data_IF_329066898411
#
_entry.id   IF_329066898411
#
_cell.length_a   1.000
_cell.length_b   1.000
_cell.length_c   1.000
_cell.angle_alpha   90.00
_cell.angle_beta   90.00
_cell.angle_gamma   90.00
#
_symmetry.space_group_name_H-M   'P 1'
#
loop_
_entity.id
_entity.type
_entity.pdbx_description
1 polymer ?
#
# COMPACT_ATOMS: atom_id res chain seq x y z
N UNK A 1 -51.69 -8.01 -19.42
CA UNK A 1 -50.85 -8.32 -18.29
C UNK A 1 -49.41 -9.00 -18.23
N UNK A 2 -49.30 -10.23 -18.80
CA UNK A 2 -48.16 -10.92 -19.55
C UNK A 2 -47.26 -10.20 -19.64
N UNK A 3 -47.32 -9.34 -20.48
CA UNK A 3 -46.40 -8.65 -21.14
C UNK A 3 -45.52 -7.23 -20.64
N UNK A 4 -46.64 -6.68 -19.54
CA UNK A 4 -45.84 -6.04 -18.62
C UNK A 4 -45.01 -6.57 -17.63
N UNK A 5 -45.32 -7.88 -17.54
CA UNK A 5 -44.68 -8.54 -15.75
C UNK A 5 -43.34 -9.69 -16.73
N UNK A 6 -43.42 -9.55 -17.99
CA UNK A 6 -42.15 -9.44 -19.25
C UNK A 6 -41.32 -9.00 -19.17
N UNK A 7 -41.52 -7.39 -18.95
CA UNK A 7 -40.87 -6.19 -18.84
C UNK A 7 -40.59 -6.08 -17.29
N UNK A 8 -41.16 -6.09 -16.55
CA UNK A 8 -40.38 -6.26 -15.18
C UNK A 8 -39.48 -7.33 -14.83
N UNK A 9 -39.83 -8.50 -15.11
CA UNK A 9 -38.84 -9.62 -15.32
C UNK A 9 -37.28 -9.38 -16.12
N UNK A 10 -37.44 -8.76 -17.29
CA UNK A 10 -36.23 -8.15 -17.71
C UNK A 10 -35.64 -7.35 -16.95
N UNK A 11 -36.35 -6.22 -16.33
CA UNK A 11 -35.33 -5.17 -15.97
C UNK A 11 -34.60 -6.22 -14.31
N UNK A 12 -35.26 -6.30 -13.52
CA UNK A 12 -34.90 -7.23 -12.44
C UNK A 12 -33.47 -8.33 -12.98
N UNK A 13 -33.48 -8.64 -14.04
CA UNK A 13 -32.56 -9.89 -14.54
C UNK A 13 -31.50 -8.75 -15.17
N UNK A 14 -31.60 -7.81 -15.91
CA UNK A 14 -30.46 -6.80 -15.83
C UNK A 14 -29.88 -6.05 -14.98
N UNK A 15 -30.76 -5.64 -13.56
CA UNK A 15 -30.35 -4.92 -12.32
C UNK A 15 -29.62 -6.08 -11.66
N UNK A 16 -29.91 -7.78 -11.55
CA UNK A 16 -28.88 -8.65 -10.85
C UNK A 16 -27.75 -8.86 -11.61
N UNK A 17 -27.97 -8.80 -13.10
CA UNK A 17 -26.40 -8.63 -13.33
C UNK A 17 -25.97 -7.72 -13.62
N UNK A 18 -26.20 -6.73 -13.19
CA UNK A 18 -25.50 -5.21 -12.71
C UNK A 18 -24.67 -5.33 -11.41
N UNK A 19 -25.61 -6.07 -10.60
CA UNK A 19 -25.09 -6.24 -9.22
C UNK A 19 -24.06 -6.78 -9.44
N UNK A 20 -23.88 -8.20 -9.64
CA UNK A 20 -23.00 -9.68 -9.75
C UNK A 20 -21.95 -9.02 -10.32
N UNK A 21 -21.83 -8.18 -11.40
CA UNK A 21 -20.69 -7.78 -11.66
C UNK A 21 -19.85 -6.53 -11.38
N UNK A 22 -20.60 -5.92 -10.59
CA UNK A 22 -20.12 -4.93 -9.58
C UNK A 22 -19.17 -5.67 -8.67
N UNK A 23 -19.48 -6.72 -8.06
CA UNK A 23 -19.06 -7.52 -7.27
C UNK A 23 -17.67 -7.92 -7.67
N UNK A 24 -17.83 -8.31 -8.54
CA UNK A 24 -16.16 -9.07 -9.93
C UNK A 24 -14.99 -7.69 -10.18
N UNK A 25 -15.30 -6.65 -8.96
CA UNK A 25 -14.80 -5.31 -9.32
C UNK A 25 -14.05 -5.45 -8.30
N UNK A 26 -14.52 -5.66 -6.95
CA UNK A 26 -14.16 -5.75 -5.49
C UNK A 26 -13.68 -6.90 -4.95
N UNK A 27 -13.68 -8.20 -6.13
CA UNK A 27 -12.76 -9.06 -5.72
C UNK A 27 -11.14 -8.98 -6.88
N UNK A 28 -10.61 -7.89 -6.86
CA UNK A 28 -9.50 -7.69 -7.03
C UNK A 28 -8.41 -8.25 -6.10
N UNK A 29 -8.04 -9.43 -6.09
CA UNK A 29 -6.79 -10.13 -5.16
C UNK A 29 -5.66 -9.10 -5.02
N UNK A 30 -6.12 -8.29 -4.04
CA UNK A 30 -5.19 -7.24 -3.35
C UNK A 30 -4.00 -7.67 -3.14
N UNK A 31 -2.80 -7.86 -4.05
CA UNK A 31 -1.61 -8.49 -4.09
C UNK A 31 -0.79 -7.66 -2.86
N UNK A 32 -0.16 -8.20 -1.60
CA UNK A 32 0.53 -8.24 -0.76
C UNK A 32 1.68 -7.10 -0.96
N UNK A 33 1.67 -5.98 -0.24
CA UNK A 33 2.65 -4.63 -0.42
C UNK A 33 3.91 -5.04 -0.71
N UNK A 34 4.84 -4.92 -0.90
CA UNK A 34 6.24 -4.34 -1.62
C UNK A 34 6.71 -3.79 0.22
N UNK A 35 7.21 -4.07 1.16
CA UNK A 35 7.75 -3.54 2.07
C UNK A 35 9.51 -2.86 1.58
N UNK A 36 9.73 -1.79 2.34
CA UNK A 36 11.13 -1.11 2.13
C UNK A 36 11.32 -1.15 3.51
N UNK A 37 11.92 -1.49 4.21
CA UNK A 37 13.04 -0.33 5.43
C UNK A 37 13.97 0.59 4.89
N UNK A 38 13.59 1.59 5.98
CA UNK A 38 14.41 3.06 5.79
C UNK A 38 15.10 2.84 7.49
N UNK A 39 16.67 3.31 7.28
CA UNK A 39 16.90 3.25 8.76
C UNK A 39 17.77 4.80 9.06
N UNK A 40 17.58 5.31 9.56
CA UNK A 40 18.28 7.10 9.68
C UNK A 40 17.86 7.30 11.10
N UNK A 41 18.28 8.59 11.36
CA UNK A 41 18.20 9.49 12.86
C UNK A 41 16.87 10.18 12.56
N UNK A 42 15.90 9.31 13.30
CA UNK A 42 14.36 9.53 13.49
C UNK A 42 14.41 10.74 14.72
N UNK A 43 15.30 10.44 15.95
CA UNK A 43 15.80 11.39 16.48
C UNK A 43 16.96 11.83 17.22
N UNK A 44 17.20 12.37 18.23
CA UNK A 44 18.62 12.65 18.21
C UNK A 44 18.68 14.34 17.54
N UNK A 45 20.24 14.35 17.53
CA UNK A 45 20.84 15.86 16.77
C UNK A 45 20.53 15.78 15.49
N UNK A 46 20.29 14.90 14.79
CA UNK A 46 20.39 14.67 13.35
C UNK A 46 18.75 14.53 12.66
N UNK A 47 18.10 14.41 13.76
CA UNK A 47 16.95 14.25 13.38
C UNK A 47 15.63 15.28 11.87
N UNK A 48 16.03 16.31 12.54
CA UNK A 48 16.25 17.33 10.88
C UNK A 48 16.27 16.55 9.31
N UNK A 49 17.83 15.84 9.41
CA UNK A 49 17.81 15.49 8.30
C UNK A 49 17.09 13.98 7.90
N UNK A 50 16.88 13.02 9.01
CA UNK A 50 16.12 11.72 8.99
C UNK A 50 14.80 12.41 8.58
N UNK A 51 13.84 13.37 9.15
CA UNK A 51 12.75 13.90 8.68
C UNK A 51 13.09 14.78 7.21
N UNK A 52 14.15 15.16 6.28
CA UNK A 52 14.26 15.35 5.40
C UNK A 52 14.39 14.30 4.25
N UNK A 53 14.89 13.39 4.71
CA UNK A 53 14.96 11.95 3.87
C UNK A 53 13.99 11.41 4.00
N UNK A 54 13.44 11.25 4.89
CA UNK A 54 11.62 10.50 4.73
C UNK A 54 10.36 11.45 4.09
N UNK A 55 10.83 12.14 3.92
CA UNK A 55 9.97 13.06 3.03
C UNK A 55 10.38 13.39 1.26
N UNK A 56 11.46 13.08 1.24
CA UNK A 56 11.89 12.76 0.21
C UNK A 56 11.53 11.05 -0.52
N UNK A 57 11.77 10.31 0.30
CA UNK A 57 10.87 8.81 0.21
C UNK A 57 9.92 8.76 0.01
N UNK A 58 8.87 9.65 0.52
CA UNK A 58 7.46 9.61 0.79
C UNK A 58 7.02 9.98 -0.62
N UNK A 59 7.64 11.06 -0.99
CA UNK A 59 7.29 12.16 -2.20
C UNK A 59 7.03 10.76 -3.50
N UNK A 60 8.47 10.03 -3.72
CA UNK A 60 8.55 8.83 -4.66
C UNK A 60 7.79 8.10 -4.17
N UNK A 61 7.47 7.69 -2.85
CA UNK A 61 6.44 6.57 -2.97
C UNK A 61 5.23 6.83 -3.27
N UNK A 62 4.58 7.55 -2.99
CA UNK A 62 3.52 8.31 -3.43
C UNK A 62 3.38 8.30 -4.86
N UNK A 63 4.46 9.44 -5.64
CA UNK A 63 4.25 8.78 -7.22
C UNK A 63 4.52 7.73 -7.99
N UNK A 64 4.57 6.85 -7.16
CA UNK A 64 4.87 5.33 -7.78
C UNK A 64 3.70 4.66 -7.10
N UNK A 65 2.87 4.82 -6.50
CA UNK A 65 1.76 4.31 -5.59
C UNK A 65 0.53 4.70 -6.54
N UNK A 66 0.56 6.27 -7.06
CA UNK A 66 -0.36 6.42 -7.75
C UNK A 66 -0.42 6.36 -9.36
N UNK A 67 0.81 6.53 -9.11
CA UNK A 67 1.04 6.01 -10.52
C UNK A 67 1.01 4.28 -10.88
N UNK A 68 0.29 3.31 -9.94
CA UNK A 68 0.69 1.90 -9.87
C UNK A 68 2.12 1.92 -10.78
N UNK A 69 2.76 2.06 -10.40
CA UNK A 69 4.30 1.69 -11.64
C UNK A 69 4.65 0.04 -10.96
N UNK A 70 4.44 -0.35 -10.22
CA UNK A 70 4.60 -1.96 -9.53
C UNK A 70 2.76 -2.57 -9.82
N UNK A 71 2.20 -2.97 -10.45
CA UNK A 71 0.95 -2.91 -10.78
C UNK A 71 0.00 -2.69 -9.90
N UNK A 72 -1.00 -3.26 -9.20
CA UNK A 72 -1.93 -3.18 -8.33
C UNK A 72 -1.19 -3.89 -6.85
N UNK A 73 0.20 -4.03 -6.65
CA UNK A 73 0.84 -3.68 -5.23
C UNK A 73 0.89 -2.63 -5.04
N UNK A 74 0.98 -1.87 -3.45
CA UNK A 74 1.60 -0.59 -3.27
C UNK A 74 3.37 -0.92 -2.56
N UNK A 75 3.58 -0.02 -2.44
CA UNK A 75 4.82 0.26 -1.71
C UNK A 75 5.01 0.74 -0.29
N UNK A 76 5.09 0.08 0.50
CA UNK A 76 5.26 0.67 2.33
C UNK A 76 6.71 0.57 2.70
N UNK A 77 7.01 1.68 3.34
CA UNK A 77 7.70 1.84 3.94
C UNK A 77 7.64 1.80 5.48
N UNK A 78 8.80 0.95 5.71
CA UNK A 78 8.90 0.48 7.65
C UNK A 78 10.61 1.52 7.92
N UNK A 79 10.02 2.31 8.92
CA UNK A 79 11.06 3.24 9.28
C UNK A 79 11.47 2.66 10.35
N UNK A 80 12.99 2.43 11.14
CA UNK A 80 13.68 2.70 12.04
C UNK A 80 14.71 3.59 12.37
N UNK A 81 14.61 3.71 13.46
CA UNK A 81 15.21 4.96 14.25
C UNK A 81 16.53 4.25 14.36
N UNK A 82 17.60 4.74 13.73
CA UNK A 82 19.21 4.59 14.29
C UNK A 82 19.93 5.12 14.98
N UNK A 83 19.47 6.84 14.95
CA UNK A 83 20.06 7.83 15.89
C UNK A 83 21.20 8.42 15.49
N UNK A 84 21.10 8.17 14.93
CA UNK A 84 22.92 8.17 13.54
C UNK A 84 24.07 7.34 14.61
N UNK A 85 23.45 6.76 15.25
CA UNK A 85 24.46 5.73 16.04
C UNK A 85 25.02 4.79 15.56
N UNK A 86 26.66 4.46 15.34
CA UNK A 86 26.75 2.65 14.62
C UNK A 86 26.62 1.89 15.40
N UNK A 87 26.63 1.73 17.04
CA UNK A 87 25.89 0.74 17.67
C UNK A 87 24.33 0.38 17.07
N UNK A 88 23.53 1.39 17.30
CA UNK A 88 22.20 1.03 17.00
C UNK A 88 22.15 0.87 15.65
N UNK A 89 22.45 0.99 14.58
CA UNK A 89 22.37 1.28 13.21
C UNK A 89 22.96 -0.50 13.44
N UNK A 90 23.75 -0.88 13.38
CA UNK A 90 24.43 -2.49 13.63
C UNK A 90 22.68 -3.03 14.36
N UNK A 91 22.26 -2.88 15.31
CA UNK A 91 21.33 -3.41 15.60
C UNK A 91 20.27 -3.25 14.98
N UNK A 92 19.93 -2.20 14.52
CA UNK A 92 18.67 -2.04 13.30
C UNK A 92 18.81 -2.70 12.42
N UNK A 93 19.72 -3.09 11.69
CA UNK A 93 19.96 -4.09 10.47
C UNK A 93 20.06 -5.16 10.46
N UNK A 94 20.00 -5.89 11.99
CA UNK A 94 20.24 -7.11 12.22
C UNK A 94 17.97 -7.49 12.62
N UNK A 95 17.86 -6.23 12.79
CA UNK A 95 16.11 -6.16 13.17
C UNK A 95 15.68 -6.30 11.54
N UNK A 96 15.78 -5.69 11.01
CA UNK A 96 15.72 -5.34 9.55
C UNK A 96 15.85 -6.56 8.44
N UNK A 97 16.91 -7.20 9.26
CA UNK A 97 17.30 -8.77 8.47
C UNK A 97 16.34 -9.96 8.90
N UNK A 98 15.84 -9.77 10.15
CA UNK A 98 14.76 -10.76 11.05
C UNK A 98 13.41 -10.76 10.39
N UNK A 99 13.45 -9.24 10.50
CA UNK A 99 11.82 -8.68 9.83
C UNK A 99 11.26 -9.66 8.64
N UNK A 100 10.29 -10.62 8.77
CA UNK A 100 9.67 -11.49 7.77
C UNK A 100 9.05 -10.41 6.59
N UNK A 101 8.43 -8.85 7.00
CA UNK A 101 7.75 -8.53 5.82
C UNK A 101 8.83 -7.61 4.93
N UNK A 102 10.03 -7.43 5.51
CA UNK A 102 11.45 -6.58 4.42
C UNK A 102 11.82 -7.86 3.72
#
# INVERSE_FOLDING_TARGET
>A
MKKKLLTVLLILINAACIFILSETSLFQNKKQPVYIAVAGPMSGANKTEGEAMLRGIRLYLDKINNEKKIGDRKIKLIIFDDKNDKRVAMKVASQIADDNKV
#
